data_IF_695904794657
#
_entry.id   IF_695904794657
#
_cell.length_a   1.000
_cell.length_b   1.000
_cell.length_c   1.000
_cell.angle_alpha   90.00
_cell.angle_beta   90.00
_cell.angle_gamma   90.00
#
_symmetry.space_group_name_H-M   'P 1'
#
loop_
_entity.id
_entity.type
_entity.pdbx_description
1 polymer ?
#
# COMPACT_ATOMS: atom_id res chain seq x y z
N UNK A 1 -17.11 -14.23 1.82
CA UNK A 1 -15.77 -14.21 2.06
C UNK A 1 -14.83 -13.93 0.33
N UNK A 2 -14.92 -15.19 -0.26
CA UNK A 2 -13.94 -14.76 -1.78
C UNK A 2 -14.47 -13.61 -2.47
N UNK A 3 -15.36 -13.01 -2.14
CA UNK A 3 -15.80 -11.51 -3.23
C UNK A 3 -14.67 -10.58 -2.72
N UNK A 4 -14.68 -10.80 -1.39
CA UNK A 4 -13.63 -9.59 -1.18
C UNK A 4 -12.63 -9.09 -1.65
N UNK A 5 -11.49 -10.37 -1.56
CA UNK A 5 -9.90 -10.70 -1.96
C UNK A 5 -9.85 -10.56 -3.73
N UNK A 6 -10.83 -10.97 -4.13
CA UNK A 6 -11.13 -11.09 -5.76
C UNK A 6 -11.37 -9.11 -5.76
N UNK A 7 -12.42 -8.38 -5.32
CA UNK A 7 -12.62 -7.14 -5.38
C UNK A 7 -10.91 -6.42 -5.52
N UNK A 8 -10.51 -6.68 -4.49
CA UNK A 8 -9.28 -6.43 -4.31
C UNK A 8 -7.61 -6.51 -5.17
N UNK A 9 -7.79 -7.58 -5.78
CA UNK A 9 -6.96 -7.96 -6.82
C UNK A 9 -7.44 -7.26 -8.01
N UNK A 10 -9.07 -7.16 -8.76
CA UNK A 10 -9.25 -6.61 -9.67
C UNK A 10 -8.91 -4.86 -9.35
N UNK A 11 -8.90 -4.18 -7.93
CA UNK A 11 -8.62 -2.77 -7.95
C UNK A 11 -7.30 -3.19 -8.46
N UNK A 12 -6.51 -3.83 -8.11
CA UNK A 12 -5.13 -3.64 -8.23
C UNK A 12 -4.18 -3.91 -9.28
N UNK A 13 -5.60 -4.92 -10.20
CA UNK A 13 -5.00 -4.95 -11.97
C UNK A 13 -5.39 -3.56 -12.08
N UNK A 14 -6.69 -2.68 -12.08
CA UNK A 14 -6.85 -1.83 -12.70
C UNK A 14 -5.86 -0.70 -11.90
N UNK A 15 -5.36 -0.61 -10.71
CA UNK A 15 -4.07 0.31 -10.31
C UNK A 15 -3.04 0.16 -11.66
N UNK A 16 -3.05 -1.79 -11.92
CA UNK A 16 -1.35 -1.77 -12.59
C UNK A 16 -1.50 -1.42 -14.11
N UNK A 17 -2.60 -1.17 -14.31
CA UNK A 17 -3.18 -0.90 -15.85
C UNK A 17 -2.86 0.52 -16.00
N UNK A 18 -3.84 1.42 -14.90
CA UNK A 18 -3.63 2.82 -15.18
C UNK A 18 -1.91 3.43 -15.25
N UNK A 19 -1.48 3.16 -14.01
CA UNK A 19 0.10 3.33 -14.36
C UNK A 19 0.88 2.86 -15.61
N UNK A 20 0.87 1.72 -15.95
CA UNK A 20 0.98 1.45 -17.68
C UNK A 20 0.85 2.16 -18.62
N UNK A 21 -0.66 2.71 -18.58
CA UNK A 21 -1.39 3.46 -19.81
C UNK A 21 -1.36 4.93 -19.70
N UNK A 22 -0.21 5.71 -18.49
CA UNK A 22 0.04 6.93 -18.61
C UNK A 22 -1.51 7.50 -18.72
N UNK A 23 -2.54 7.49 -18.08
CA UNK A 23 -4.20 8.04 -18.09
C UNK A 23 -4.18 9.20 -16.92
N UNK A 24 -4.12 10.00 -17.12
CA UNK A 24 -3.64 11.42 -15.65
C UNK A 24 -4.99 11.56 -14.70
N UNK A 25 -5.78 10.23 -14.76
CA UNK A 25 -6.98 10.23 -13.56
C UNK A 25 -6.62 9.61 -12.38
N UNK A 26 -5.63 9.80 -12.23
CA UNK A 26 -5.12 8.95 -10.64
C UNK A 26 -5.66 10.06 -9.75
N UNK A 27 -5.85 11.43 -10.29
CA UNK A 27 -6.21 12.26 -8.93
C UNK A 27 -7.80 12.27 -8.83
N UNK A 28 -8.50 12.15 -9.71
CA UNK A 28 -9.88 11.81 -9.46
C UNK A 28 -10.35 10.86 -8.24
N UNK A 29 -9.99 9.48 -8.54
CA UNK A 29 -9.80 8.86 -7.84
C UNK A 29 -9.82 8.80 -6.20
N UNK A 30 -8.67 9.24 -5.91
CA UNK A 30 -8.41 9.73 -4.74
C UNK A 30 -9.46 10.79 -3.74
N UNK A 31 -9.74 11.53 -4.90
CA UNK A 31 -10.79 12.68 -4.11
C UNK A 31 -12.46 12.05 -4.00
N UNK A 32 -12.67 10.70 -4.63
CA UNK A 32 -13.73 10.41 -4.15
C UNK A 32 -13.40 9.32 -2.93
N UNK A 33 -12.36 9.06 -2.63
CA UNK A 33 -12.02 7.82 -1.04
C UNK A 33 -11.92 9.28 -0.33
N UNK A 34 -11.26 10.60 -0.43
CA UNK A 34 -11.44 11.38 0.54
C UNK A 34 -12.78 12.19 1.07
N UNK A 35 -13.56 12.59 0.15
CA UNK A 35 -14.80 12.29 0.91
C UNK A 35 -15.74 11.50 1.30
N UNK A 36 -15.09 10.59 1.78
CA UNK A 36 -15.79 9.40 2.98
C UNK A 36 -15.50 9.73 4.51
N UNK A 37 -14.99 11.20 4.85
CA UNK A 37 -14.57 11.62 6.00
C UNK A 37 -15.11 13.08 6.37
N UNK A 38 -15.68 13.79 6.86
CA UNK A 38 -16.03 14.68 7.10
C UNK A 38 -15.32 14.99 8.26
N UNK A 39 -13.69 15.46 8.50
CA UNK A 39 -14.11 16.31 9.81
C UNK A 39 -13.91 17.61 9.31
N UNK A 40 -15.00 18.40 9.62
CA UNK A 40 -15.12 20.34 9.59
C UNK A 40 -14.58 20.87 10.47
N UNK A 41 -13.70 21.60 10.18
CA UNK A 41 -13.12 23.01 10.86
C UNK A 41 -14.10 24.27 10.44
N UNK A 42 -14.82 24.89 10.95
CA UNK A 42 -14.73 26.13 10.67
C UNK A 42 -15.16 26.78 9.70
N UNK A 43 -16.98 27.10 9.37
CA UNK A 43 -17.19 27.71 8.22
C UNK A 43 -17.33 29.42 9.12
N UNK A 44 -16.64 30.18 8.24
CA UNK A 44 -17.23 31.91 8.55
C UNK A 44 -16.95 32.72 7.40
N UNK A 45 -18.12 32.76 7.02
CA UNK A 45 -18.62 33.68 5.58
C UNK A 45 -17.93 35.16 5.76
N UNK A 46 -18.03 35.70 4.72
CA UNK A 46 -17.90 36.69 4.07
C UNK A 46 -18.01 37.37 2.77
N UNK A 47 -19.27 37.83 2.50
CA UNK A 47 -19.18 38.73 0.98
C UNK A 47 -18.63 39.26 0.34
N UNK A 48 -18.12 39.36 -0.20
CA UNK A 48 -18.28 40.93 -1.26
C UNK A 48 -18.05 40.59 -2.71
N UNK A 49 -18.94 40.99 -3.84
CA UNK A 49 -19.07 41.05 -4.84
C UNK A 49 -18.82 42.68 -5.49
N UNK A 50 -18.29 42.67 -6.56
CA UNK A 50 -17.95 43.74 -7.87
C UNK A 50 -17.11 42.93 -8.74
N UNK A 51 -18.06 42.59 -10.15
CA UNK A 51 -18.69 43.57 -11.49
C UNK A 51 -17.10 44.14 -12.28
N UNK A 52 -17.51 43.66 -13.37
CA UNK A 52 -17.67 44.70 -14.71
C UNK A 52 -15.89 44.13 -15.63
N UNK A 53 -16.47 43.24 -16.85
CA UNK A 53 -16.08 43.24 -18.11
C UNK A 53 -15.34 44.08 -18.73
N UNK A 54 -14.65 43.54 -20.25
CA UNK A 54 -13.85 42.84 -20.95
C UNK A 54 -12.96 44.08 -21.69
N UNK A 55 -11.41 44.17 -21.87
CA UNK A 55 -11.60 44.13 -23.48
C UNK A 55 -10.05 44.17 -23.86
N UNK A 56 -9.98 43.43 -25.13
CA UNK A 56 -9.20 42.87 -25.97
C UNK A 56 -8.58 44.15 -26.77
N UNK A 57 -6.81 43.90 -26.53
CA UNK A 57 -6.14 44.34 -27.42
C UNK A 57 -5.11 43.25 -27.25
N UNK A 58 -4.61 42.70 -28.72
CA UNK A 58 -3.87 42.58 -29.71
C UNK A 58 -2.84 43.42 -30.25
N UNK A 59 -2.04 42.44 -30.81
CA UNK A 59 -0.60 42.65 -31.39
C UNK A 59 0.49 42.22 -31.10
N UNK A 60 1.10 40.59 -30.87
CA UNK A 60 1.91 40.54 -31.60
C UNK A 60 3.50 41.53 -31.60
N UNK A 61 4.16 40.68 -30.33
CA UNK A 61 5.69 40.74 -30.67
C UNK A 61 6.20 39.51 -31.14
N UNK A 62 7.11 39.36 -32.36
CA UNK A 62 7.65 38.46 -32.55
C UNK A 62 9.12 38.64 -32.38
N UNK A 63 9.95 38.48 -31.55
CA UNK A 63 11.24 38.23 -30.97
C UNK A 63 11.80 36.90 -30.67
N UNK A 64 12.40 36.16 -30.86
CA UNK A 64 13.44 35.06 -30.91
C UNK A 64 13.66 35.31 -29.29
N UNK A 65 14.26 33.51 -28.90
CA UNK A 65 15.01 33.38 -27.60
C UNK A 65 14.44 33.25 -26.37
N UNK A 66 13.65 32.05 -25.94
CA UNK A 66 14.50 31.29 -25.39
C UNK A 66 13.63 30.13 -25.30
N UNK A 67 14.73 28.95 -25.75
CA UNK A 67 14.63 27.69 -26.35
C UNK A 67 14.76 27.03 -24.39
N UNK A 68 13.81 27.65 -23.80
CA UNK A 68 13.35 26.74 -22.53
C UNK A 68 13.38 25.29 -22.65
N UNK A 69 14.47 24.89 -22.87
CA UNK A 69 14.58 22.82 -22.95
C UNK A 69 14.43 22.78 -21.45
N UNK A 70 12.94 22.33 -20.98
CA UNK A 70 12.06 21.46 -19.75
C UNK A 70 13.54 20.93 -19.61
N UNK A 71 13.91 21.09 -18.28
CA UNK A 71 15.18 19.72 -18.02
C UNK A 71 15.03 18.64 -17.99
N UNK A 72 15.16 17.52 -18.79
CA UNK A 72 14.65 16.10 -18.61
C UNK A 72 14.03 15.56 -17.57
N UNK A 73 12.49 15.60 -17.53
CA UNK A 73 11.89 14.37 -16.61
C UNK A 73 12.79 13.85 -16.47
N UNK A 74 13.34 13.35 -15.09
CA UNK A 74 14.08 12.03 -14.92
C UNK A 74 12.92 11.06 -14.94
N UNK A 75 12.81 10.03 -15.76
CA UNK A 75 11.70 8.95 -15.86
C UNK A 75 12.00 8.16 -14.47
N UNK A 76 11.57 8.68 -13.68
CA UNK A 76 11.90 8.27 -12.16
C UNK A 76 11.33 6.21 -12.43
N UNK A 77 12.62 5.94 -11.87
CA UNK A 77 12.56 3.82 -11.82
C UNK A 77 11.05 3.52 -11.59
N UNK A 78 10.72 3.31 -11.92
CA UNK A 78 8.84 2.58 -12.17
C UNK A 78 9.13 1.36 -11.18
N UNK A 79 10.27 0.50 -11.48
CA UNK A 79 10.24 -0.97 -11.24
C UNK A 79 9.39 -1.44 -9.51
N UNK A 80 10.29 -0.53 -9.18
CA UNK A 80 10.03 -0.69 -7.11
C UNK A 80 8.09 -0.84 -6.79
N UNK A 81 7.96 0.22 -7.90
CA UNK A 81 6.49 0.56 -7.43
C UNK A 81 5.58 -0.81 -8.39
N UNK A 82 5.87 -1.27 -9.39
CA UNK A 82 5.86 -2.75 -9.86
C UNK A 82 5.71 -3.93 -8.98
N UNK A 83 7.05 -4.27 -8.80
CA UNK A 83 7.15 -4.71 -7.51
C UNK A 83 6.33 -5.22 -6.53
N UNK A 84 5.82 -4.19 -6.00
CA UNK A 84 4.60 -3.87 -4.67
C UNK A 84 3.50 -4.13 -5.32
N UNK A 85 3.37 -3.82 -6.56
CA UNK A 85 1.40 -4.04 -7.00
C UNK A 85 1.83 -5.63 -7.49
N UNK A 86 2.85 -6.05 -8.01
CA UNK A 86 2.51 -7.89 -8.61
C UNK A 86 2.84 -8.34 -6.91
N UNK A 87 3.34 -8.01 -5.70
CA UNK A 87 3.44 -8.45 -4.79
C UNK A 87 1.85 -8.58 -4.33
N UNK A 88 0.98 -7.80 -3.91
CA UNK A 88 -0.10 -7.19 -3.90
C UNK A 88 -1.13 -8.18 -4.84
N UNK A 89 -0.79 -8.40 -5.84
CA UNK A 89 -1.82 -8.75 -6.95
C UNK A 89 -1.78 -10.73 -6.55
N UNK A 90 -0.58 -11.39 -6.24
CA UNK A 90 0.38 -12.81 -5.51
C UNK A 90 -0.63 -12.91 -4.91
N UNK A 91 -0.93 -12.34 -3.63
CA UNK A 91 -1.43 -12.33 -2.23
C UNK A 91 -2.89 -12.40 -2.16
N UNK A 92 -3.74 -11.09 -2.78
CA UNK A 92 -5.09 -11.08 -2.82
C UNK A 92 -5.49 -12.11 -3.67
N UNK A 93 -4.93 -12.78 -4.93
CA UNK A 93 -5.00 -14.01 -5.78
C UNK A 93 -4.92 -15.40 -5.28
N UNK A 94 -3.71 -15.34 -4.64
CA UNK A 94 -3.65 -16.44 -3.75
C UNK A 94 -4.43 -16.70 -2.50
N UNK A 95 -4.97 -15.77 -2.00
CA UNK A 95 -6.07 -16.24 -1.11
C UNK A 95 -7.48 -16.13 -1.22
N UNK A 96 -8.00 -15.45 -2.73
CA UNK A 96 -9.15 -15.73 -3.09
C UNK A 96 -9.54 -17.05 -3.85
N UNK A 97 -8.39 -17.99 -4.69
CA UNK A 97 -8.31 -19.17 -4.74
C UNK A 97 -8.10 -20.40 -3.76
N UNK A 98 -7.62 -19.83 -2.10
CA UNK A 98 -7.31 -20.91 -0.97
C UNK A 98 -9.20 -20.78 -0.65
N UNK A 99 -9.59 -19.64 -0.33
CA UNK A 99 -11.21 -19.43 0.12
C UNK A 99 -12.17 -19.99 -0.90
N UNK A 100 -11.73 -20.38 -2.47
CA UNK A 100 -12.60 -20.31 -3.34
C UNK A 100 -12.58 -22.12 -3.16
N UNK A 101 -11.60 -23.08 -3.49
CA UNK A 101 -11.38 -24.32 -3.49
C UNK A 101 -11.23 -24.81 -2.15
N UNK A 102 -11.20 -24.09 -0.90
CA UNK A 102 -10.74 -25.09 0.12
C UNK A 102 -11.75 -26.31 0.65
N UNK A 103 -12.91 -26.20 0.05
CA UNK A 103 -13.74 -27.08 0.68
C UNK A 103 -13.80 -28.23 -0.79
N UNK A 104 -12.72 -28.55 -1.44
CA UNK A 104 -12.26 -29.69 -2.30
C UNK A 104 -11.87 -30.72 -1.87
N UNK A 105 -10.70 -30.71 -1.25
CA UNK A 105 -9.79 -31.18 -0.45
C UNK A 105 -8.91 -31.50 0.58
N UNK A 106 -8.85 -32.35 1.61
CA UNK A 106 -8.04 -31.52 2.25
C UNK A 106 -6.77 -31.62 2.34
N UNK A 107 -5.96 -32.52 1.47
CA UNK A 107 -4.65 -31.88 1.18
C UNK A 107 -4.69 -30.79 0.00
N UNK A 108 -5.36 -30.51 -0.80
CA UNK A 108 -5.30 -29.02 -1.32
C UNK A 108 -6.02 -27.79 -0.73
N UNK A 109 -6.69 -27.85 0.16
CA UNK A 109 -7.05 -26.97 1.31
C UNK A 109 -5.74 -26.67 2.21
N UNK A 110 -4.88 -27.62 2.68
CA UNK A 110 -3.65 -27.36 3.03
C UNK A 110 -2.76 -26.65 2.01
N UNK A 111 -2.15 -26.99 0.99
CA UNK A 111 -1.18 -26.13 0.23
C UNK A 111 -1.75 -25.18 -0.15
N UNK A 112 -3.38 -24.82 -0.18
CA UNK A 112 -3.41 -23.48 -0.30
C UNK A 112 -3.95 -22.69 0.70
N UNK A 113 -4.04 -22.95 1.79
CA UNK A 113 -3.78 -21.86 3.31
C UNK A 113 -2.30 -21.90 2.92
N UNK A 114 -1.06 -22.65 3.26
CA UNK A 114 0.43 -22.25 2.65
C UNK A 114 0.83 -21.14 1.72
N UNK A 115 -0.05 -21.54 0.53
CA UNK A 115 0.39 -20.45 -0.56
C UNK A 115 -0.27 -18.96 -0.13
N UNK A 116 -1.64 -18.83 0.53
CA UNK A 116 -2.05 -17.88 0.94
C UNK A 116 -1.24 -17.05 2.16
N UNK A 117 -0.52 -17.96 2.86
CA UNK A 117 0.47 -17.51 3.98
C UNK A 117 1.45 -17.07 3.53
N UNK A 118 2.30 -17.87 1.97
CA UNK A 118 3.33 -17.06 1.21
C UNK A 118 3.10 -15.89 0.49
N UNK A 119 1.73 -15.77 0.16
CA UNK A 119 1.29 -14.30 -0.43
C UNK A 119 1.38 -13.19 0.41
N UNK A 120 0.99 -13.37 1.78
CA UNK A 120 0.84 -12.07 2.56
C UNK A 120 2.39 -11.97 3.06
N UNK A 121 3.33 -12.53 3.17
CA UNK A 121 4.54 -12.56 2.92
C UNK A 121 5.36 -11.98 2.40
N UNK A 122 4.93 -12.25 0.89
CA UNK A 122 5.52 -11.46 -0.44
C UNK A 122 4.55 -10.41 -0.70
N UNK A 123 3.53 -10.28 -0.19
CA UNK A 123 3.47 -8.58 -0.12
C UNK A 123 3.81 -7.68 0.93
N UNK A 124 4.53 -8.26 2.29
CA UNK A 124 5.29 -7.21 3.38
C UNK A 124 6.69 -7.12 2.47
N UNK A 125 6.97 -8.28 1.92
CA UNK A 125 8.64 -7.97 1.37
C UNK A 125 8.38 -7.17 0.53
N UNK A 126 7.52 -7.57 -0.64
CA UNK A 126 7.20 -6.14 -1.52
C UNK A 126 7.19 -4.89 -1.53
N UNK A 127 6.26 -5.18 -0.27
CA UNK A 127 5.94 -3.24 0.03
C UNK A 127 6.97 -2.68 0.34
N UNK A 128 8.18 -2.83 0.92
CA UNK A 128 9.35 -1.99 1.40
C UNK A 128 10.36 -1.69 0.18
N UNK A 129 10.11 -2.46 -1.25
CA UNK A 129 10.67 -2.36 -1.88
C UNK A 129 10.58 -0.51 -3.06
N UNK A 130 9.49 -0.20 -2.74
CA UNK A 130 9.32 1.25 -2.82
C UNK A 130 9.62 2.40 -2.51
N UNK A 131 9.14 2.41 -0.89
CA UNK A 131 9.84 3.85 0.33
C UNK A 131 11.43 3.01 0.46
N UNK A 132 11.83 2.16 0.29
CA UNK A 132 13.07 1.76 0.55
C UNK A 132 14.17 2.20 -0.54
N UNK A 133 13.45 2.00 -2.04
CA UNK A 133 14.40 2.54 -3.04
C UNK A 133 14.35 3.74 -3.16
N UNK A 134 13.11 4.50 -2.98
CA UNK A 134 12.84 6.10 -2.98
C UNK A 134 13.92 6.90 -2.33
N UNK A 135 13.80 6.53 -1.28
CA UNK A 135 14.44 7.21 0.37
C UNK A 135 15.28 7.55 -0.07
N UNK A 136 16.70 6.03 -0.05
CA UNK A 136 17.81 5.43 0.16
C UNK A 136 18.12 5.59 -1.43
N UNK A 137 17.67 6.16 -2.61
CA UNK A 137 18.28 6.19 -4.06
C UNK A 137 19.67 6.72 -4.10
N UNK A 138 20.32 7.42 -3.26
CA UNK A 138 21.33 7.88 -3.06
C UNK A 138 22.23 7.13 -2.21
N UNK A 139 22.00 6.21 -1.21
CA UNK A 139 22.30 5.39 -0.21
C UNK A 139 22.45 3.56 -0.60
N UNK A 140 22.79 3.28 -1.31
CA UNK A 140 22.93 1.80 -2.07
C UNK A 140 22.85 0.65 -0.56
N UNK A 141 23.97 1.37 0.11
CA UNK A 141 24.31 0.20 1.02
C UNK A 141 22.75 -0.19 2.09
N UNK A 142 22.48 1.27 1.86
CA UNK A 142 21.07 0.91 3.09
C UNK A 142 19.83 0.38 2.58
N UNK A 143 19.83 0.40 1.31
CA UNK A 143 18.85 -0.11 0.51
C UNK A 143 18.93 -1.69 0.15
N UNK A 144 20.27 -2.06 0.62
CA UNK A 144 20.55 -3.62 0.51
C UNK A 144 20.62 -4.30 1.86
N UNK A 145 20.72 -3.64 2.75
CA UNK A 145 20.75 -3.48 4.50
C UNK A 145 19.62 -3.86 4.70
N UNK A 146 18.65 -3.21 4.47
CA UNK A 146 17.12 -3.09 4.87
C UNK A 146 15.98 -4.45 3.75
N UNK A 147 16.15 -4.37 2.52
CA UNK A 147 15.55 -5.30 1.75
C UNK A 147 16.22 -6.43 1.75
N UNK A 148 17.56 -6.69 2.06
CA UNK A 148 18.09 -7.97 2.49
C UNK A 148 17.69 -8.54 3.60
N UNK A 149 17.39 -7.30 4.70
CA UNK A 149 16.63 -7.87 6.41
C UNK A 149 15.41 -8.59 6.30
N UNK A 150 14.54 -7.67 5.66
CA UNK A 150 13.06 -8.02 5.40
C UNK A 150 12.78 -9.70 4.17
N UNK A 151 13.82 -9.37 3.46
CA UNK A 151 14.16 -11.00 2.71
C UNK A 151 14.22 -11.67 3.34
N UNK A 152 15.53 -12.03 4.34
CA UNK A 152 16.07 -13.27 5.31
C UNK A 152 14.75 -13.02 6.04
N UNK A 153 14.29 -12.04 6.91
CA UNK A 153 12.46 -12.66 7.86
C UNK A 153 11.37 -13.10 7.04
N UNK A 154 11.64 -12.55 5.74
CA UNK A 154 10.26 -13.28 5.22
C UNK A 154 10.82 -14.96 4.66
N UNK A 155 12.05 -15.14 4.44
CA UNK A 155 12.51 -16.38 3.92
C UNK A 155 12.56 -17.50 4.86
N UNK A 156 12.50 -16.58 5.81
CA UNK A 156 12.28 -18.06 7.61
C UNK A 156 10.98 -17.57 7.87
N UNK A 157 10.02 -17.01 7.64
CA UNK A 157 8.76 -17.11 7.66
C UNK A 157 8.07 -17.66 6.89
N UNK A 158 8.67 -17.94 5.50
CA UNK A 158 7.97 -18.66 4.49
C UNK A 158 8.34 -20.27 5.12
N UNK A 159 9.52 -20.29 4.98
CA UNK A 159 9.75 -21.99 5.72
C UNK A 159 9.45 -22.44 6.85
N UNK A 160 9.00 -21.71 7.69
CA UNK A 160 8.37 -22.09 8.66
C UNK A 160 6.63 -21.92 8.66
N UNK A 161 6.29 -21.51 7.76
CA UNK A 161 4.47 -21.25 7.48
C UNK A 161 4.54 -22.60 6.48
N UNK A 162 5.51 -23.09 5.72
CA UNK A 162 5.42 -24.08 5.06
C UNK A 162 5.51 -25.90 5.83
N UNK A 163 5.78 -25.81 7.02
CA UNK A 163 5.35 -26.88 8.13
C UNK A 163 4.32 -26.66 8.35
N UNK A 164 3.26 -28.07 7.85
CA UNK A 164 2.40 -28.18 8.16
C UNK A 164 1.99 -28.33 9.82
N UNK A 165 2.78 -28.75 10.72
CA UNK A 165 2.63 -28.43 12.38
C UNK A 165 2.33 -27.18 12.30
N UNK A 166 3.31 -26.00 12.32
CA UNK A 166 2.80 -24.53 12.65
C UNK A 166 1.96 -23.73 11.69
N UNK A 167 1.77 -24.34 10.67
CA UNK A 167 0.59 -23.58 9.91
C UNK A 167 -0.60 -24.47 10.38
N UNK A 168 -1.00 -24.95 11.06
CA UNK A 168 -2.37 -25.20 12.10
C UNK A 168 -2.64 -24.62 12.75
N UNK A 169 -3.94 -24.52 13.01
CA UNK A 169 -5.01 -23.31 13.35
C UNK A 169 -4.78 -23.14 14.93
N UNK A 170 -3.79 -23.60 15.55
CA UNK A 170 -3.24 -23.82 17.39
C UNK A 170 -2.16 -22.60 17.01
N UNK A 171 -1.38 -22.34 15.86
CA UNK A 171 -0.33 -21.56 16.03
C UNK A 171 -0.90 -20.65 15.17
N UNK A 172 -2.22 -19.92 15.36
CA UNK A 172 -2.62 -18.65 14.79
C UNK A 172 -1.83 -17.43 15.22
N UNK A 173 -1.70 -17.24 16.40
CA UNK A 173 -1.49 -16.23 17.49
C UNK A 173 0.38 -16.32 16.72
N UNK A 174 1.04 -17.28 16.71
CA UNK A 174 2.54 -17.18 16.42
C UNK A 174 3.06 -16.77 14.75
N UNK A 175 1.60 -17.32 13.75
CA UNK A 175 2.08 -16.49 12.68
C UNK A 175 1.62 -15.37 12.35
N UNK A 176 0.48 -14.92 13.27
CA UNK A 176 0.30 -13.14 13.36
C UNK A 176 1.56 -12.34 13.65
N UNK A 177 2.19 -12.79 15.00
CA UNK A 177 3.62 -12.44 15.26
C UNK A 177 4.64 -12.35 14.79
N UNK A 178 4.79 -13.54 13.33
CA UNK A 178 5.91 -13.44 12.15
C UNK A 178 5.55 -12.26 11.56
N UNK A 179 4.02 -12.39 10.98
CA UNK A 179 3.79 -11.34 9.87
C UNK A 179 4.17 -9.84 10.98
N UNK A 180 3.72 -9.51 11.85
CA UNK A 180 4.00 -8.62 12.69
C UNK A 180 4.96 -7.75 13.09
N UNK A 181 6.13 -8.97 13.42
CA UNK A 181 7.54 -8.92 13.43
C UNK A 181 7.99 -8.01 11.76
N UNK A 182 8.03 -8.76 10.94
CA UNK A 182 7.83 -8.27 9.56
C UNK A 182 7.46 -6.63 9.24
N UNK A 183 6.19 -6.60 9.92
CA UNK A 183 5.47 -5.33 9.49
C UNK A 183 6.87 -4.29 10.17
N UNK A 184 6.84 -4.45 11.71
CA UNK A 184 7.50 -3.45 12.82
C UNK A 184 9.11 -3.41 12.20
N UNK A 185 9.59 -4.64 11.31
CA UNK A 185 10.94 -4.30 11.30
C UNK A 185 11.15 -2.87 10.51
N UNK A 186 9.71 -2.45 9.93
CA UNK A 186 9.33 -0.88 8.92
C UNK A 186 9.73 0.14 9.86
N UNK A 187 9.34 -0.09 11.43
CA UNK A 187 10.01 1.87 12.01
C UNK A 187 11.46 1.57 12.18
N UNK A 188 12.55 0.68 11.96
CA UNK A 188 13.63 1.38 12.02
C UNK A 188 14.44 1.98 10.16
N UNK A 189 13.94 1.77 8.90
CA UNK A 189 14.06 2.13 8.01
C UNK A 189 12.84 3.61 7.55
N UNK A 190 12.16 3.54 8.82
CA UNK A 190 11.05 4.81 8.26
C UNK A 190 11.79 6.12 8.91
N UNK A 191 12.60 5.79 10.91
CA UNK A 191 13.09 6.54 11.87
C UNK A 191 14.25 6.88 11.15
N UNK A 192 14.77 6.00 10.05
CA UNK A 192 16.02 6.18 9.42
C UNK A 192 15.99 7.46 8.41
N UNK A 193 14.97 7.23 7.67
CA UNK A 193 14.22 8.01 6.53
C UNK A 193 13.75 9.43 7.06
N UNK A 194 12.95 9.40 7.65
CA UNK A 194 12.94 10.91 9.03
C UNK A 194 14.31 11.58 9.30
N UNK A 195 14.97 10.57 10.15
CA UNK A 195 16.64 11.72 10.34
C UNK A 195 17.27 12.05 9.58
N UNK A 196 17.20 11.57 8.00
CA UNK A 196 18.26 11.64 7.13
C UNK A 196 17.20 12.76 5.99
N UNK A 197 16.07 13.06 6.00
CA UNK A 197 15.22 14.01 4.82
C UNK A 197 14.66 14.73 5.93
N UNK A 198 15.18 15.11 7.01
CA UNK A 198 14.53 16.05 7.95
C UNK A 198 13.69 17.48 7.35
N UNK A 199 14.34 18.00 6.22
CA UNK A 199 13.80 19.25 5.72
C UNK A 199 12.53 18.92 4.32
N UNK A 200 12.61 17.99 4.07
CA UNK A 200 11.83 17.03 2.92
C UNK A 200 10.15 17.60 3.25
N UNK A 201 9.27 18.28 2.29
CA UNK A 201 8.33 19.15 2.38
C UNK A 201 7.06 17.88 2.35
N UNK A 202 7.50 16.63 0.99
CA UNK A 202 6.72 15.62 1.07
C UNK A 202 7.04 14.62 2.18
N UNK A 203 7.49 14.83 3.34
CA UNK A 203 7.55 13.85 4.35
C UNK A 203 6.72 13.33 5.39
N UNK A 204 5.92 14.62 5.64
CA UNK A 204 4.77 14.77 6.55
C UNK A 204 3.90 13.83 6.04
N UNK A 205 3.50 14.04 4.35
CA UNK A 205 2.36 13.59 3.42
C UNK A 205 2.75 11.90 3.34
N UNK A 206 3.97 11.16 3.23
CA UNK A 206 4.50 9.72 3.23
C UNK A 206 4.08 9.44 4.98
N UNK A 207 4.40 9.97 5.77
CA UNK A 207 4.42 9.73 7.25
C UNK A 207 2.66 9.08 7.43
N UNK A 208 2.02 9.66 6.85
CA UNK A 208 0.66 9.43 6.86
C UNK A 208 0.18 8.82 6.34
N UNK A 209 0.48 8.40 5.09
CA UNK A 209 -0.03 7.17 4.58
C UNK A 209 0.69 6.22 5.14
N UNK A 210 2.11 5.92 5.71
CA UNK A 210 2.67 4.75 5.71
C UNK A 210 2.39 4.49 7.50
N UNK A 211 2.00 5.39 8.20
CA UNK A 211 0.87 5.47 9.44
C UNK A 211 -0.43 4.66 9.23
N UNK A 212 -1.20 5.54 8.31
CA UNK A 212 -2.42 4.71 7.89
C UNK A 212 -2.27 2.99 7.55
N UNK A 213 -0.91 2.68 6.73
CA UNK A 213 -0.95 1.67 6.36
C UNK A 213 -0.99 0.59 8.19
N UNK A 214 -0.17 1.07 8.69
CA UNK A 214 0.74 0.20 9.97
C UNK A 214 -0.82 0.39 10.82
N UNK A 215 -1.57 1.17 11.41
CA UNK A 215 -2.90 1.43 11.60
C UNK A 215 -3.83 0.51 11.43
N UNK A 216 -3.86 0.49 9.86
CA UNK A 216 -4.86 -0.55 9.13
C UNK A 216 -4.50 -1.81 9.42
N UNK A 217 -3.26 -2.74 9.34
CA UNK A 217 -2.77 -3.88 9.63
C UNK A 217 -3.26 -3.83 11.01
N UNK A 218 -2.41 -3.32 12.24
CA UNK A 218 -2.11 -3.63 12.73
C UNK A 218 -3.85 -3.82 13.98
N UNK A 219 -4.93 -3.28 13.48
CA UNK A 219 -6.25 -3.28 13.68
C UNK A 219 -6.61 -4.22 12.99
N UNK A 220 -6.55 -4.69 11.67
CA UNK A 220 -6.56 -5.78 11.16
C UNK A 220 -6.14 -7.34 11.89
N UNK A 221 -5.16 -7.20 12.29
CA UNK A 221 -4.44 -8.93 12.80
C UNK A 221 -4.40 -8.81 14.67
N UNK A 222 -5.46 -7.46 14.73
CA UNK A 222 -6.32 -7.75 16.27
C UNK A 222 -7.53 -8.40 15.99
N UNK A 223 -8.19 -8.13 14.71
CA UNK A 223 -9.59 -8.42 14.48
C UNK A 223 -9.12 -10.10 14.21
N UNK A 224 -7.92 -10.15 13.81
CA UNK A 224 -7.77 -11.95 13.67
C UNK A 224 -7.47 -13.15 14.26
N UNK A 225 -6.38 -12.30 15.55
CA UNK A 225 -6.52 -13.05 16.69
C UNK A 225 -7.66 -12.91 16.81
N UNK A 226 -8.29 -12.06 18.09
CA UNK A 226 -9.20 -11.94 18.98
C UNK A 226 -10.85 -12.65 19.11
N UNK A 227 -10.86 -13.08 17.30
CA UNK A 227 -12.17 -13.36 16.51
C UNK A 227 -13.39 -12.75 17.37
N UNK A 228 -13.07 -11.68 16.90
CA UNK A 228 -14.27 -10.84 17.46
C UNK A 228 -14.53 -9.79 15.87
N UNK A 229 -16.10 -10.32 15.69
CA UNK A 229 -17.06 -10.47 16.84
C UNK A 229 -17.77 -11.57 16.90
N UNK A 230 -17.61 -12.56 16.31
CA UNK A 230 -18.13 -14.18 16.35
C UNK A 230 -17.70 -14.81 17.48
N UNK A 231 -16.19 -14.49 18.01
CA UNK A 231 -16.51 -15.26 19.92
C UNK A 231 -17.55 -14.21 20.48
N UNK A 232 -18.03 -13.18 20.60
CA UNK A 232 -19.60 -12.39 21.53
C UNK A 232 -20.91 -13.65 20.62
N UNK A 233 -21.06 -13.51 19.49
CA UNK A 233 -22.10 -14.68 19.48
C UNK A 233 -21.75 -15.42 17.70
N UNK A 234 -21.54 -16.54 19.01
CA UNK A 234 -21.50 -17.89 17.39
C UNK A 234 -22.98 -18.01 17.06
N UNK A 235 -22.62 -18.11 15.38
CA UNK A 235 -23.95 -18.27 14.56
C UNK A 235 -24.41 -16.88 13.98
N UNK A 236 -24.08 -16.20 14.52
CA UNK A 236 -24.46 -14.85 14.31
C UNK A 236 -23.93 -14.30 12.90
N UNK A 237 -22.64 -14.21 12.63
CA UNK A 237 -21.41 -13.96 12.04
C UNK A 237 -20.87 -14.95 11.06
N UNK A 238 -21.57 -15.92 10.44
CA UNK A 238 -20.82 -16.72 10.10
C UNK A 238 -20.93 -16.61 8.26
N UNK A 239 -22.28 -15.95 7.50
CA UNK A 239 -22.28 -15.38 6.74
C UNK A 239 -20.96 -14.34 5.94
N UNK A 240 -21.40 -13.49 7.13
CA UNK A 240 -20.85 -11.96 7.05
C UNK A 240 -20.21 -11.50 8.20
N UNK A 241 -18.97 -10.35 8.10
CA UNK A 241 -18.49 -9.91 8.95
C UNK A 241 -17.77 -10.70 10.14
N UNK A 242 -17.70 -12.03 10.13
CA UNK A 242 -16.65 -12.47 11.32
C UNK A 242 -15.25 -11.73 10.88
N UNK A 243 -14.57 -12.04 11.80
CA UNK A 243 -13.17 -11.38 12.04
C UNK A 243 -11.97 -11.28 10.88
N UNK A 244 -12.67 -12.60 10.12
CA UNK A 244 -11.32 -12.97 9.15
C UNK A 244 -11.93 -12.06 7.68
N UNK A 245 -13.10 -11.90 7.75
CA UNK A 245 -13.59 -10.77 6.70
C UNK A 245 -12.68 -9.84 7.21
N UNK A 246 -13.05 -8.89 8.22
CA UNK A 246 -13.19 -7.96 8.68
C UNK A 246 -11.59 -7.63 8.79
N UNK A 247 -10.51 -8.66 9.02
CA UNK A 247 -8.83 -8.36 8.65
C UNK A 247 -8.52 -8.06 7.29
N UNK A 248 -9.44 -8.95 6.15
CA UNK A 248 -9.37 -8.72 4.68
C UNK A 248 -9.81 -7.32 4.55
N UNK A 249 -10.30 -6.76 4.98
CA UNK A 249 -10.98 -5.30 4.94
C UNK A 249 -9.82 -4.11 5.35
N UNK A 250 -9.19 -4.27 6.39
CA UNK A 250 -7.72 -3.36 6.75
C UNK A 250 -6.77 -4.20 6.24
N UNK A 251 -6.55 -5.08 5.39
CA UNK A 251 -5.27 -5.28 4.77
C UNK A 251 -5.70 -5.03 3.35
N UNK A 252 -6.25 -4.73 2.69
CA UNK A 252 -6.79 -3.70 1.41
C UNK A 252 -6.65 -2.61 1.60
N UNK A 253 -7.18 -2.03 2.73
CA UNK A 253 -7.35 -0.66 2.93
C UNK A 253 -5.63 -0.31 3.59
N UNK A 254 -5.01 -1.17 4.33
CA UNK A 254 -3.30 -0.48 4.37
C UNK A 254 -3.17 -0.82 2.98
N UNK A 255 -2.81 -1.91 2.43
CA UNK A 255 -2.46 -1.72 0.86
C UNK A 255 -2.83 -0.37 -0.33
N UNK A 256 -4.29 -0.01 0.02
CA UNK A 256 -3.70 0.95 -0.91
C UNK A 256 -3.96 2.54 -0.15
N UNK A 257 -3.58 2.45 1.48
CA UNK A 257 -3.11 3.64 1.89
C UNK A 257 -1.13 3.56 1.52
N UNK A 258 -0.82 2.15 1.12
CA UNK A 258 0.85 2.20 0.71
C UNK A 258 0.62 2.61 -0.79
N UNK A 259 -0.06 2.31 -1.52
CA UNK A 259 -0.16 2.53 -2.47
C UNK A 259 -0.17 3.71 -3.02
N UNK A 260 -0.79 4.94 -2.47
CA UNK A 260 -0.61 6.50 -2.06
C UNK A 260 0.02 6.60 -1.80
N UNK A 261 0.95 6.23 -0.73
CA UNK A 261 2.56 6.59 -0.39
C UNK A 261 3.61 6.21 -1.74
N UNK A 262 3.26 5.04 -2.06
CA UNK A 262 4.17 4.76 -3.07
C UNK A 262 4.39 5.76 -4.41
N UNK A 263 2.74 6.30 -4.97
CA UNK A 263 2.67 7.19 -5.73
C UNK A 263 3.46 8.62 -5.19
N UNK A 264 3.35 9.15 -4.05
CA UNK A 264 3.81 10.14 -4.20
C UNK A 264 5.61 10.19 -3.93
N UNK A 265 5.97 8.77 -3.16
CA UNK A 265 7.53 8.59 -3.51
C UNK A 265 7.86 9.06 -5.09
N UNK A 266 6.47 8.22 -5.96
CA UNK A 266 7.43 8.08 -7.46
C UNK A 266 7.31 9.37 -8.25
N UNK A 267 6.72 10.11 -7.79
CA UNK A 267 6.36 11.83 -7.94
C UNK A 267 7.49 12.66 -7.60
N UNK A 268 7.61 12.55 -6.28
CA UNK A 268 8.87 13.08 -5.74
C UNK A 268 9.95 12.98 -6.37
N UNK A 269 10.27 11.86 -6.68
CA UNK A 269 11.51 11.20 -6.98
C UNK A 269 11.45 11.48 -8.29
N UNK A 270 11.01 11.83 -9.56
CA UNK A 270 11.03 12.33 -11.00
C UNK A 270 11.68 13.47 -10.71
N UNK A 271 11.39 14.50 -9.89
CA UNK A 271 11.70 15.83 -9.40
C UNK A 271 13.02 15.84 -9.00
N UNK A 272 13.62 15.05 -8.08
CA UNK A 272 14.76 15.33 -7.57
C UNK A 272 15.64 14.04 -7.72
N UNK A 273 17.25 14.01 -8.37
CA UNK A 273 18.32 13.46 -8.49
C UNK A 273 18.50 13.37 -7.69
N UNK A 274 20.15 12.35 -7.41
CA UNK A 274 21.08 12.58 -6.24
C UNK A 274 22.26 13.74 -7.08
N UNK A 275 22.95 14.72 -6.11
CA UNK A 275 23.43 15.33 -5.95
C UNK A 275 25.08 14.39 -6.26
#
# INVERSE_FOLDING_TARGET
MMHMHLIGFVVFVGLTITNLMHVPQVTDFFNLLTWSFPLSPGGNASHNSIMGTPKLIDLKHDSSLDMDIGAPLVMATRWPFFVFLGGSMFCLLSSSTCHLFGCHSHHLNLLLLQMDYVGITIMIITSFFPPIYYIFQCEPMWQFVYLGGITAMGAFTVITLLAPALSSGKFRSFRAFLFMAMGLFGIVPAIHAVTVNWYEPQRNGILIYEATMAVSYLTGTMFYITRIPERWKPGWFDLAGHSHQIFHCFVIMGALAHYGAALVFLEFRGQVGCQ
#
